data_IF_704052238116
#
_entry.id   IF_704052238116
#
_cell.length_a   1.000
_cell.length_b   1.000
_cell.length_c   1.000
_cell.angle_alpha   90.00
_cell.angle_beta   90.00
_cell.angle_gamma   90.00
#
_symmetry.space_group_name_H-M   'P 1'
#
loop_
_entity.id
_entity.type
_entity.pdbx_description
1 polymer ?
#
# COMPACT_ATOMS: atom_id res chain seq x y z
N UNK A 1 -6.89 -0.09 -11.57
CA UNK A 1 -5.76 1.38 -12.57
C UNK A 1 -4.77 1.50 -11.66
N UNK A 2 -3.81 1.44 -11.53
CA UNK A 2 -2.42 2.08 -10.73
C UNK A 2 -3.60 3.73 -10.47
N UNK A 3 -3.39 4.05 -9.07
CA UNK A 3 -3.47 6.08 -9.48
C UNK A 3 -2.51 6.90 -9.30
N UNK A 4 -1.44 6.06 -9.40
CA UNK A 4 -0.24 6.87 -10.03
C UNK A 4 0.88 5.83 -10.63
N UNK A 5 0.25 5.77 -12.33
CA UNK A 5 0.77 4.70 -13.31
C UNK A 5 2.55 5.11 -13.69
N UNK A 6 3.22 5.76 -13.28
CA UNK A 6 4.55 6.27 -13.38
C UNK A 6 5.02 5.72 -12.48
N UNK A 7 4.87 5.71 -10.75
CA UNK A 7 5.60 5.20 -9.83
C UNK A 7 6.00 3.30 -10.03
N UNK A 8 5.11 3.20 -10.52
CA UNK A 8 5.63 1.03 -10.77
C UNK A 8 6.88 1.24 -12.12
N UNK A 9 6.57 2.09 -13.13
CA UNK A 9 7.83 2.10 -13.75
C UNK A 9 8.82 2.30 -13.44
N UNK A 10 9.57 3.03 -12.55
CA UNK A 10 10.98 3.43 -12.52
C UNK A 10 10.76 3.18 -10.62
N UNK A 11 12.17 3.47 -10.55
CA UNK A 11 12.81 3.50 -9.03
C UNK A 11 12.82 5.41 -8.68
N UNK A 12 12.02 5.54 -7.62
CA UNK A 12 11.90 6.76 -6.94
C UNK A 12 12.24 6.47 -6.03
N UNK A 13 12.81 7.92 -5.30
CA UNK A 13 13.55 7.91 -3.81
C UNK A 13 12.37 8.40 -2.98
N UNK A 14 11.96 7.43 -1.73
CA UNK A 14 10.78 8.05 -1.14
C UNK A 14 11.62 9.24 0.43
N UNK A 15 12.52 8.66 0.18
CA UNK A 15 13.35 9.67 0.96
C UNK A 15 14.65 10.43 0.45
N UNK A 16 14.93 11.97 1.33
CA UNK A 16 16.21 12.29 0.52
C UNK A 16 17.26 11.58 1.27
N UNK A 17 17.91 11.97 -0.19
CA UNK A 17 19.48 10.69 0.13
C UNK A 17 20.74 11.71 0.33
N UNK A 18 20.08 13.04 -0.30
CA UNK A 18 21.84 13.91 -0.30
C UNK A 18 20.91 15.07 -0.13
N UNK A 19 21.49 16.47 -0.08
CA UNK A 19 20.84 17.92 0.22
C UNK A 19 20.48 18.26 -1.59
N UNK A 20 20.57 17.75 -2.34
CA UNK A 20 20.67 17.89 -4.17
C UNK A 20 18.99 17.36 -4.00
N UNK A 21 18.48 16.20 -3.22
CA UNK A 21 17.07 16.38 -3.58
C UNK A 21 16.27 17.28 -2.53
N UNK A 22 16.97 17.95 -2.18
CA UNK A 22 15.81 19.26 -0.95
C UNK A 22 15.26 20.20 -2.32
N UNK A 23 15.71 20.55 -3.33
CA UNK A 23 15.65 20.94 -4.74
C UNK A 23 15.52 20.11 -5.50
N UNK A 24 14.84 20.86 -6.57
CA UNK A 24 13.84 22.44 -6.57
C UNK A 24 12.54 21.69 -5.69
N UNK A 25 11.81 22.63 -5.30
CA UNK A 25 10.53 21.95 -4.40
C UNK A 25 9.67 21.10 -5.16
N UNK A 26 9.81 20.56 -6.52
CA UNK A 26 8.76 19.71 -7.15
C UNK A 26 9.41 18.74 -6.67
N UNK A 27 10.66 18.65 -6.75
CA UNK A 27 11.77 17.22 -6.73
C UNK A 27 11.15 16.88 -5.17
N UNK A 28 12.09 17.50 -3.88
CA UNK A 28 11.31 17.15 -2.86
C UNK A 28 9.86 17.03 -2.29
N UNK A 29 9.13 17.53 -2.90
CA UNK A 29 7.35 17.38 -3.10
C UNK A 29 7.18 15.57 -3.71
N UNK A 30 7.61 15.76 -4.78
CA UNK A 30 7.36 14.41 -5.39
C UNK A 30 8.14 13.22 -4.50
N UNK A 31 9.67 13.39 -3.81
CA UNK A 31 9.76 12.35 -2.74
C UNK A 31 8.64 12.14 -1.44
N UNK A 32 8.42 13.20 -1.67
CA UNK A 32 7.54 13.45 -0.28
C UNK A 32 5.96 12.33 -0.48
N UNK A 33 5.31 12.55 -1.87
CA UNK A 33 4.50 11.99 -2.63
C UNK A 33 4.54 10.52 -2.70
N UNK A 34 5.97 9.95 -2.95
CA UNK A 34 6.25 8.82 -3.10
C UNK A 34 6.35 7.81 -2.05
N UNK A 35 6.79 8.73 -0.62
CA UNK A 35 6.52 8.11 0.62
C UNK A 35 5.53 7.70 1.21
N UNK A 36 4.10 8.98 0.60
CA UNK A 36 2.98 8.85 1.07
C UNK A 36 2.13 7.81 -0.03
N UNK A 37 2.60 7.22 -0.74
CA UNK A 37 2.11 6.43 -1.72
C UNK A 37 2.77 5.00 -0.93
N UNK A 38 4.30 4.76 -0.70
CA UNK A 38 4.69 3.94 -0.34
C UNK A 38 3.66 2.81 1.31
N UNK A 39 3.58 4.21 2.25
CA UNK A 39 3.05 3.88 3.27
C UNK A 39 1.73 2.24 3.32
N UNK A 40 0.85 3.47 2.79
CA UNK A 40 -0.31 2.95 2.67
C UNK A 40 -0.69 1.54 1.80
N UNK A 41 0.75 1.53 1.17
CA UNK A 41 1.00 0.38 0.11
C UNK A 41 1.32 -1.09 0.97
N UNK A 42 2.64 -0.64 1.95
CA UNK A 42 2.72 -1.95 3.14
C UNK A 42 1.82 -1.87 4.07
N UNK A 43 0.95 -1.26 4.31
CA UNK A 43 0.37 -1.50 5.28
C UNK A 43 -1.39 -2.04 4.89
N UNK A 44 -1.69 -1.55 3.53
CA UNK A 44 -2.54 -2.74 2.80
C UNK A 44 -2.36 -4.00 2.71
N UNK A 45 -0.37 -4.43 2.98
CA UNK A 45 -0.34 -5.87 3.09
C UNK A 45 -0.51 -6.72 4.39
N UNK A 46 -0.22 -5.81 5.24
CA UNK A 46 -0.45 -5.98 6.54
C UNK A 46 -1.63 -6.45 6.94
N UNK A 47 -2.69 -5.34 6.70
CA UNK A 47 -4.11 -5.52 7.21
C UNK A 47 -4.71 -6.90 6.20
N UNK A 48 -4.35 -7.15 5.19
CA UNK A 48 -4.50 -8.55 4.54
C UNK A 48 -4.21 -9.90 5.19
N UNK A 49 -2.85 -9.56 5.52
CA UNK A 49 -1.71 -10.36 6.06
C UNK A 49 -2.32 -11.53 7.24
N UNK A 50 -2.69 -10.41 8.28
CA UNK A 50 -2.85 -10.87 9.88
C UNK A 50 -4.49 -11.58 9.66
N UNK A 51 -5.31 -11.53 9.10
CA UNK A 51 -6.60 -11.98 9.25
C UNK A 51 -6.31 -12.95 8.68
N UNK A 52 -5.80 -13.14 6.97
CA UNK A 52 -5.52 -14.37 6.93
C UNK A 52 -5.01 -15.38 7.14
N UNK A 53 -4.38 -14.92 7.72
CA UNK A 53 -2.57 -15.75 8.94
C UNK A 53 -4.24 -16.39 9.83
N UNK A 54 -4.84 -15.44 10.46
CA UNK A 54 -5.31 -16.02 12.12
C UNK A 54 -6.79 -17.13 11.59
N UNK A 55 -6.61 -17.22 10.63
CA UNK A 55 -7.66 -18.32 10.18
C UNK A 55 -7.12 -19.70 9.81
N UNK A 56 -5.50 -19.45 10.04
CA UNK A 56 -5.14 -21.24 9.99
C UNK A 56 -3.85 -21.21 11.42
N UNK A 57 -4.06 -20.04 11.97
CA UNK A 57 -3.37 -20.17 13.10
C UNK A 57 -4.08 -21.89 14.23
N UNK A 58 -2.90 -22.20 14.78
CA UNK A 58 -3.34 -23.75 15.26
C UNK A 58 -3.19 -23.42 16.57
N UNK A 59 -2.23 -22.29 17.33
CA UNK A 59 -1.99 -22.01 18.34
C UNK A 59 -2.78 -20.62 19.25
N UNK A 60 -3.12 -20.91 19.97
CA UNK A 60 -4.27 -19.83 20.62
C UNK A 60 -3.38 -18.05 20.94
N UNK A 61 -1.78 -18.94 21.27
CA UNK A 61 -0.87 -17.71 21.32
C UNK A 61 -0.72 -16.75 20.24
N UNK A 62 -0.55 -17.29 18.76
CA UNK A 62 -0.07 -16.93 17.65
C UNK A 62 -1.60 -16.17 17.16
N UNK A 63 -2.40 -16.77 17.46
CA UNK A 63 -3.97 -16.44 17.19
C UNK A 63 -4.11 -14.95 17.97
N UNK A 64 -4.12 -14.61 19.16
CA UNK A 64 -3.88 -13.94 20.17
C UNK A 64 -2.78 -12.26 19.49
N UNK A 65 -1.59 -12.85 18.99
CA UNK A 65 -0.74 -11.97 18.49
C UNK A 65 -1.99 -11.28 16.76
N UNK A 66 -1.89 -12.34 16.36
CA UNK A 66 -2.35 -11.69 15.06
C UNK A 66 -3.51 -11.10 15.07
N UNK A 67 -4.47 -11.38 16.12
CA UNK A 67 -5.74 -10.49 16.14
C UNK A 67 -5.57 -9.61 16.87
N UNK A 68 -4.36 -9.36 17.27
CA UNK A 68 -3.73 -7.64 18.26
C UNK A 68 -3.23 -7.01 17.52
N UNK A 69 -2.81 -7.15 16.30
CA UNK A 69 -1.60 -6.59 15.48
C UNK A 69 -2.61 -6.02 14.22
N UNK A 70 -3.29 -6.95 13.50
CA UNK A 70 -4.49 -6.87 12.33
C UNK A 70 -5.09 -5.32 12.59
N UNK A 71 -5.90 -4.94 13.71
CA UNK A 71 -6.88 -3.97 14.05
C UNK A 71 -5.66 -3.07 13.37
N UNK A 72 -4.35 -2.70 13.98
CA UNK A 72 -3.59 -1.85 14.42
C UNK A 72 -2.97 -1.46 12.68
N UNK A 73 -2.75 -1.95 12.07
CA UNK A 73 -2.36 -2.17 10.68
C UNK A 73 -3.42 -1.86 9.88
N UNK A 74 -4.68 -1.86 10.15
CA UNK A 74 -5.91 -1.47 9.56
C UNK A 74 -6.29 -0.09 10.41
N UNK A 75 -5.82 0.58 11.33
CA UNK A 75 -5.78 1.85 11.39
C UNK A 75 -4.62 2.71 11.14
N UNK A 76 -3.53 2.10 11.04
CA UNK A 76 -2.36 2.85 10.26
C UNK A 76 -2.79 2.74 8.70
N UNK A 77 -3.26 1.94 7.76
CA UNK A 77 -3.28 1.84 6.81
C UNK A 77 -4.82 3.00 6.03
N UNK A 78 -5.85 3.30 6.83
CA UNK A 78 -6.72 4.11 7.05
C UNK A 78 -5.74 5.73 7.03
N UNK A 79 -5.31 5.82 8.05
CA UNK A 79 -4.28 7.13 8.13
C UNK A 79 -3.45 7.44 7.42
N UNK A 80 -2.58 6.18 6.53
CA UNK A 80 -1.83 6.64 5.55
C UNK A 80 -2.34 6.49 4.09
N UNK A 81 -3.35 6.15 4.34
CA UNK A 81 -4.54 6.08 2.93
C UNK A 81 -5.09 7.52 3.05
N UNK A 82 -5.39 8.20 4.28
CA UNK A 82 -5.76 9.74 3.58
C UNK A 82 -4.49 10.27 3.45
N UNK A 83 -3.13 10.30 3.88
CA UNK A 83 -2.26 11.06 3.55
C UNK A 83 -1.81 10.70 1.98
N UNK A 84 -2.03 9.93 1.40
CA UNK A 84 -1.83 9.34 0.11
C UNK A 84 -2.34 10.16 -1.14
N UNK A 85 -4.06 10.53 -0.22
CA UNK A 85 -4.97 11.19 -0.83
C UNK A 85 -4.93 12.52 -1.03
N UNK A 86 -4.08 12.60 0.14
CA UNK A 86 -3.90 14.57 0.13
C UNK A 86 -2.76 14.57 -0.68
N UNK A 87 -1.52 13.50 -1.03
CA UNK A 87 -0.78 13.94 -1.80
C UNK A 87 -0.94 13.86 -3.50
N UNK A 88 -1.82 13.86 -3.75
CA UNK A 88 -2.70 13.71 -5.10
C UNK A 88 -3.89 14.67 -4.85
N UNK A 89 -3.95 15.47 -4.10
CA UNK A 89 -4.95 16.58 -4.27
C UNK A 89 -4.17 18.00 -4.08
N UNK A 90 -4.94 19.16 -4.70
CA UNK A 90 -5.07 20.70 -4.25
C UNK A 90 -4.42 20.88 -2.72
N UNK A 91 -3.43 21.51 -2.76
CA UNK A 91 -2.44 22.21 -3.65
C UNK A 91 -1.48 21.44 -4.03
N UNK A 92 -1.24 19.80 -3.48
CA UNK A 92 -0.04 19.50 -4.06
C UNK A 92 0.04 18.84 -5.14
N UNK A 93 -1.52 18.46 -5.69
CA UNK A 93 -1.58 17.96 -6.97
C UNK A 93 -2.50 18.61 -8.02
N UNK A 94 -2.05 18.66 -9.68
CA UNK A 94 -0.76 18.03 -9.97
C UNK A 94 0.73 18.49 -9.74
N UNK A 95 1.50 17.14 -9.71
CA UNK A 95 2.69 17.79 -9.55
C UNK A 95 3.49 16.59 -10.52
N UNK A 96 4.52 17.12 -11.41
CA UNK A 96 5.78 16.89 -12.30
C UNK A 96 6.62 17.29 -11.49
N UNK A 97 7.59 15.71 -11.56
CA UNK A 97 9.24 16.12 -10.68
C UNK A 97 9.96 16.35 -11.89
N UNK A 98 10.21 17.48 -11.89
CA UNK A 98 11.27 18.01 -12.94
C UNK A 98 12.46 17.18 -13.09
N UNK A 99 13.34 16.35 -11.89
CA UNK A 99 14.36 15.59 -12.57
C UNK A 99 13.79 14.79 -13.08
N UNK A 100 12.83 13.75 -13.05
CA UNK A 100 12.56 12.47 -14.06
C UNK A 100 11.42 12.12 -14.46
N UNK A 101 10.60 13.39 -14.67
CA UNK A 101 9.12 13.28 -14.82
C UNK A 101 8.15 12.25 -14.21
N UNK A 102 8.35 12.20 -13.09
CA UNK A 102 7.48 11.45 -12.30
C UNK A 102 6.18 12.40 -12.28
N UNK A 103 4.65 11.81 -12.65
CA UNK A 103 3.78 12.80 -12.25
C UNK A 103 2.55 11.81 -11.10
N UNK A 104 2.19 12.85 -10.38
CA UNK A 104 1.29 12.75 -9.55
C UNK A 104 -0.26 13.60 -9.80
N UNK A 105 -0.89 12.86 -10.26
CA UNK A 105 -1.92 13.94 -10.97
C UNK A 105 -3.16 14.41 -9.74
N UNK A 106 -3.67 15.02 -9.83
CA UNK A 106 -5.10 15.47 -9.11
C UNK A 106 -5.99 14.35 -9.26
N UNK A 107 -6.19 13.31 -8.12
CA UNK A 107 -6.99 12.57 -8.71
C UNK A 107 -8.65 12.71 -8.02
N UNK A 108 -9.01 14.11 -7.51
CA UNK A 108 -10.19 14.73 -7.02
C UNK A 108 -10.64 15.61 -8.56
N UNK A 109 -9.87 15.57 -9.34
CA UNK A 109 -10.22 15.98 -11.02
C UNK A 109 -10.72 15.06 -11.98
N UNK A 110 -11.47 15.69 -12.94
CA UNK A 110 -11.95 14.79 -13.74
C UNK A 110 -10.78 13.44 -14.33
N UNK A 111 -11.58 12.67 -15.07
CA UNK A 111 -12.26 11.33 -14.84
C UNK A 111 -12.42 10.76 -13.22
N UNK A 112 -11.48 11.78 -12.67
CA UNK A 112 -12.04 10.82 -10.85
C UNK A 112 -12.45 12.02 -9.97
N UNK A 113 -12.36 12.07 -8.44
CA UNK A 113 -13.56 12.75 -8.12
C UNK A 113 -14.85 12.29 -7.74
N UNK A 114 -15.59 13.56 -7.53
CA UNK A 114 -17.12 13.46 -7.18
C UNK A 114 -17.52 12.47 -5.94
N UNK A 115 -18.34 11.92 -5.92
CA UNK A 115 -19.37 11.47 -4.27
C UNK A 115 -18.47 10.20 -4.27
N UNK A 116 -17.71 9.31 -5.77
CA UNK A 116 -17.60 7.94 -5.54
C UNK A 116 -16.12 7.69 -5.39
N UNK A 117 -15.15 8.76 -5.67
CA UNK A 117 -14.05 8.90 -5.85
C UNK A 117 -13.15 10.05 -5.56
N UNK A 118 -13.68 10.60 -4.63
CA UNK A 118 -12.99 11.49 -3.39
C UNK A 118 -11.78 10.85 -2.87
N UNK A 119 -10.72 11.59 -2.39
CA UNK A 119 -9.53 10.70 -2.05
C UNK A 119 -9.83 10.64 -0.56
N UNK A 120 -11.16 11.19 -0.26
CA UNK A 120 -11.11 11.56 1.70
C UNK A 120 -12.83 10.43 1.72
N UNK A 121 -12.69 9.66 1.36
CA UNK A 121 -13.57 8.22 1.62
C UNK A 121 -12.96 7.60 2.42
N UNK A 122 -13.61 7.43 3.99
CA UNK A 122 -13.22 6.30 4.61
C UNK A 122 -13.18 4.94 4.21
N UNK A 123 -14.66 4.76 3.70
CA UNK A 123 -15.17 3.09 3.45
C UNK A 123 -14.17 3.17 2.41
N UNK A 124 -13.79 1.68 1.97
CA UNK A 124 -13.35 1.11 0.65
C UNK A 124 -14.73 0.95 -0.35
N UNK A 125 -14.72 0.77 -1.58
CA UNK A 125 -15.95 0.62 -2.70
C UNK A 125 -16.56 -0.68 -2.07
N UNK A 126 -17.94 -0.52 -1.93
CA UNK A 126 -18.89 -1.93 -2.16
C UNK A 126 -18.31 -3.02 -3.10
N UNK A 127 -17.81 -4.28 -2.59
CA UNK A 127 -17.90 -5.30 -3.76
C UNK A 127 -18.46 -7.04 -2.79
N UNK A 128 -18.54 -7.34 -3.87
CA UNK A 128 -19.22 -8.94 -3.73
C UNK A 128 -18.60 -9.44 -2.94
N UNK A 129 -19.22 -9.93 -1.68
CA UNK A 129 -18.26 -10.98 -0.57
C UNK A 129 -18.97 -12.13 0.08
N UNK A 130 -19.01 -12.93 -0.08
CA UNK A 130 -19.07 -14.76 0.52
C UNK A 130 -20.00 -15.07 -0.70
N UNK A 131 -20.50 -14.22 -1.39
CA UNK A 131 -21.97 -15.10 -2.24
C UNK A 131 -22.52 -13.38 -3.24
N UNK A 132 -22.06 -13.96 -4.79
CA UNK A 132 -23.28 -12.54 -5.65
C UNK A 132 -24.71 -12.56 -5.17
N UNK A 133 -25.28 -13.95 -3.92
CA UNK A 133 -26.93 -13.56 -4.10
C UNK A 133 -26.68 -12.46 -3.42
N UNK A 134 -25.55 -12.14 -2.07
CA UNK A 134 -25.91 -11.30 -1.59
C UNK A 134 -25.66 -9.77 -1.48
N UNK A 135 -26.02 -9.01 -0.66
CA UNK A 135 -26.06 -7.16 -0.98
C UNK A 135 -24.43 -7.31 -1.32
N UNK A 136 -23.41 -5.94 -2.05
CA UNK A 136 -21.75 -5.65 -2.00
C UNK A 136 -22.03 -4.88 -0.62
N UNK A 137 -20.98 -5.49 0.14
CA UNK A 137 -20.39 -4.69 1.28
C UNK A 137 -18.79 -4.42 1.08
N UNK A 138 -19.31 -3.12 2.37
CA UNK A 138 -17.59 -2.29 2.15
C UNK A 138 -17.05 -3.39 3.24
N UNK A 139 -15.68 -3.83 2.53
CA UNK A 139 -14.77 -5.09 3.59
C UNK A 139 -13.77 -4.40 3.07
N UNK A 140 -12.57 -4.75 3.97
CA UNK A 140 -11.02 -4.39 3.67
C UNK A 140 -10.27 -5.15 2.51
N UNK A 141 -10.94 -6.81 2.75
CA UNK A 141 -10.78 -7.85 1.42
C UNK A 141 -10.77 -9.03 1.99
N UNK A 142 -11.27 -10.17 1.17
CA UNK A 142 -11.75 -11.63 1.10
C UNK A 142 -10.39 -12.07 2.18
N UNK A 143 -10.62 -12.59 3.58
CA UNK A 143 -9.37 -13.60 3.94
C UNK A 143 -9.30 -14.82 4.02
N UNK A 144 -10.09 -15.67 3.25
CA UNK A 144 -9.92 -16.88 2.69
C UNK A 144 -8.91 -17.10 1.51
N UNK A 145 -7.90 -17.00 1.82
CA UNK A 145 -7.14 -16.69 0.60
C UNK A 145 -6.18 -17.82 0.31
N UNK A 146 -5.58 -18.18 -0.19
CA UNK A 146 -4.47 -19.56 -0.43
C UNK A 146 -2.69 -18.72 -0.48
N UNK A 147 -1.74 -19.25 -0.26
CA UNK A 147 0.17 -18.78 -0.08
C UNK A 147 -0.22 -17.08 0.51
N UNK A 148 -1.28 -16.83 1.64
CA UNK A 148 -0.80 -15.13 1.78
C UNK A 148 0.61 -14.83 1.82
N UNK A 149 1.53 -15.82 2.51
CA UNK A 149 3.14 -15.45 3.30
C UNK A 149 3.85 -15.63 1.71
N UNK A 150 3.75 -16.48 1.09
CA UNK A 150 4.53 -16.18 0.00
C UNK A 150 3.99 -14.85 -1.14
N UNK A 151 2.72 -14.50 -1.00
CA UNK A 151 1.83 -13.37 -1.86
C UNK A 151 2.54 -12.34 -1.20
N UNK A 152 2.76 -11.79 -0.02
CA UNK A 152 3.48 -10.68 0.69
C UNK A 152 4.47 -10.64 0.30
N UNK A 153 5.52 -11.69 0.69
CA UNK A 153 7.23 -12.12 -0.07
C UNK A 153 7.51 -11.29 -1.34
N UNK A 154 6.50 -11.90 -2.27
CA UNK A 154 6.09 -11.38 -3.76
C UNK A 154 6.06 -10.19 -4.15
N UNK A 155 5.33 -9.36 -3.52
CA UNK A 155 4.85 -7.99 -3.54
C UNK A 155 5.66 -7.46 -2.89
N UNK A 156 6.36 -7.52 -1.57
CA UNK A 156 7.37 -6.57 -1.36
C UNK A 156 8.43 -6.83 -1.60
N UNK A 157 8.95 -8.15 -2.71
CA UNK A 157 9.89 -7.76 -3.32
C UNK A 157 10.41 -7.40 -4.48
N UNK A 158 9.04 -7.14 -5.06
CA UNK A 158 8.46 -6.37 -6.31
C UNK A 158 8.32 -4.91 -6.41
N UNK A 159 8.33 -4.55 -4.94
CA UNK A 159 8.12 -2.97 -4.53
C UNK A 159 9.74 -2.50 -4.15
N UNK A 160 10.87 -3.59 -4.43
CA UNK A 160 11.89 -3.26 -4.06
C UNK A 160 12.14 -2.77 -2.84
N UNK A 161 11.20 -3.08 -1.70
CA UNK A 161 11.77 -3.03 -0.57
C UNK A 161 13.18 -3.52 0.47
N UNK A 162 13.31 -4.96 -0.68
CA UNK A 162 14.62 -5.38 0.18
C UNK A 162 16.04 -5.43 -1.00
N UNK A 163 15.76 -4.41 -1.83
CA UNK A 163 16.93 -3.85 -3.13
C UNK A 163 18.43 -3.72 -1.96
N UNK A 164 19.30 -4.29 -2.62
CA UNK A 164 20.42 -4.40 -1.94
C UNK A 164 20.71 -5.68 -1.12
N UNK A 165 19.64 -6.29 -0.56
CA UNK A 165 19.80 -7.65 0.09
C UNK A 165 20.47 -8.53 -0.33
N UNK A 166 21.20 -9.86 0.54
CA UNK A 166 21.73 -10.64 -0.18
C UNK A 166 20.81 -11.96 -0.57
N UNK A 167 21.49 -12.97 -1.29
CA UNK A 167 20.52 -14.29 -1.97
C UNK A 167 19.94 -14.84 -0.52
N UNK A 168 21.41 -14.90 0.63
CA UNK A 168 20.69 -15.82 1.42
C UNK A 168 19.63 -15.10 2.36
N UNK A 169 19.36 -13.57 2.67
CA UNK A 169 17.97 -13.02 3.11
C UNK A 169 17.03 -13.75 2.27
N UNK A 170 16.96 -13.66 0.76
CA UNK A 170 15.58 -14.30 0.05
C UNK A 170 15.57 -15.43 -0.01
N UNK A 171 16.34 -16.57 0.37
CA UNK A 171 16.24 -17.60 0.43
C UNK A 171 15.85 -18.02 2.31
N UNK A 172 15.89 -17.24 3.22
CA UNK A 172 15.30 -17.55 4.71
C UNK A 172 14.16 -17.08 4.60
N UNK A 173 13.57 -15.81 4.11
CA UNK A 173 11.92 -15.17 3.88
C UNK A 173 11.26 -16.08 2.70
N UNK A 174 11.61 -17.08 2.17
CA UNK A 174 11.34 -17.95 1.33
C UNK A 174 10.86 -18.82 2.19
N UNK A 175 11.86 -19.64 3.00
CA UNK A 175 11.39 -20.76 3.55
C UNK A 175 10.74 -20.22 4.66
N UNK A 176 11.04 -19.30 5.24
CA UNK A 176 9.76 -18.76 6.24
C UNK A 176 8.08 -18.34 5.74
N UNK A 177 7.79 -18.45 4.56
CA UNK A 177 6.68 -17.95 3.98
C UNK A 177 6.40 -19.23 3.44
N UNK A 178 6.81 -20.10 3.01
CA UNK A 178 7.02 -21.22 2.87
C UNK A 178 6.06 -22.52 3.70
N UNK A 179 6.69 -22.40 5.37
CA UNK A 179 5.95 -23.00 6.22
C UNK A 179 4.81 -22.17 7.11
N UNK A 180 4.46 -20.88 6.98
CA UNK A 180 3.53 -19.99 7.21
C UNK A 180 2.39 -20.87 7.03
#
# INVERSE_FOLDING_TARGET
>A
TQAVPGLSQGKFTAIPRTDADLSPDAHIQAIANTAAFHMPTIEQGGNSLYPSMAQRATSVEVLRILISIGPTETMHFQTWSDKAGAAVSPPLAPLTDPTNGLMFPDLNSPPFGGETFTTTLIMPEPCPFLSRKLPKCSIIRPTQTRGAAMGALAFLTAMGLFIGQSPQFFEVMRELAEEA
#
